data_IF_745519609503
#
_entry.id   IF_745519609503
#
_cell.length_a   1.000
_cell.length_b   1.000
_cell.length_c   1.000
_cell.angle_alpha   90.00
_cell.angle_beta   90.00
_cell.angle_gamma   90.00
#
_symmetry.space_group_name_H-M   'P 1'
#
loop_
_entity.id
_entity.type
_entity.pdbx_description
1 polymer ?
#
# COMPACT_ATOMS: atom_id res chain seq x y z
N UNK A 1 -3.54 -35.41 2.51
CA UNK A 1 -3.35 -36.15 3.92
C UNK A 1 -3.59 -37.49 3.45
N UNK A 2 -2.88 -39.00 4.12
CA UNK A 2 -3.05 -39.96 3.52
C UNK A 2 -4.10 -40.63 4.37
N UNK A 3 -4.19 -40.42 5.51
CA UNK A 3 -5.46 -40.99 6.61
C UNK A 3 -6.77 -39.66 6.38
N UNK A 4 -7.96 -40.65 6.23
CA UNK A 4 -9.29 -39.89 5.81
C UNK A 4 -10.05 -39.54 7.00
N UNK A 5 -9.73 -40.00 8.14
CA UNK A 5 -10.21 -39.22 9.52
C UNK A 5 -9.59 -38.19 9.72
N UNK A 6 -8.58 -37.79 9.67
CA UNK A 6 -7.24 -36.73 9.82
C UNK A 6 -7.76 -35.71 8.91
N UNK A 7 -8.01 -36.21 7.75
CA UNK A 7 -8.23 -34.93 6.40
C UNK A 7 -9.53 -33.99 6.71
N UNK A 8 -11.19 -35.02 7.15
CA UNK A 8 -12.38 -34.87 7.35
C UNK A 8 -12.12 -33.77 8.70
N UNK A 9 -11.13 -33.79 9.75
CA UNK A 9 -10.73 -33.44 10.96
C UNK A 9 -10.55 -32.14 10.72
N UNK A 10 -9.45 -32.40 9.99
CA UNK A 10 -8.78 -31.28 9.42
C UNK A 10 -9.51 -29.85 8.50
N UNK A 11 -10.44 -30.60 7.62
CA UNK A 11 -11.30 -29.68 6.86
C UNK A 11 -12.59 -29.13 7.50
N UNK A 12 -12.91 -29.99 9.18
CA UNK A 12 -13.98 -29.02 9.46
C UNK A 12 -12.95 -28.33 10.55
N UNK A 13 -11.94 -28.19 11.08
CA UNK A 13 -11.41 -27.19 11.68
C UNK A 13 -11.18 -25.81 10.64
N UNK A 14 -10.66 -26.15 9.67
CA UNK A 14 -10.32 -25.04 8.33
C UNK A 14 -11.07 -24.53 7.89
N UNK A 15 -12.44 -25.00 7.14
CA UNK A 15 -13.49 -24.73 6.46
C UNK A 15 -14.79 -24.47 7.48
N UNK A 16 -15.07 -24.80 8.43
CA UNK A 16 -16.16 -24.81 9.43
C UNK A 16 -16.10 -23.90 10.91
N UNK A 17 -14.90 -24.25 11.70
CA UNK A 17 -14.65 -23.62 12.52
C UNK A 17 -13.72 -22.38 12.45
N UNK A 18 -12.46 -22.07 11.55
CA UNK A 18 -11.66 -21.25 11.58
C UNK A 18 -12.11 -20.15 10.17
N UNK A 19 -12.96 -20.83 9.37
CA UNK A 19 -13.90 -20.65 8.36
C UNK A 19 -12.53 -19.30 7.29
N UNK A 20 -11.74 -20.15 7.27
CA UNK A 20 -10.41 -19.87 6.01
C UNK A 20 -10.53 -18.92 5.07
N UNK A 21 -11.46 -19.39 4.24
CA UNK A 21 -12.20 -19.10 2.75
C UNK A 21 -12.96 -17.30 3.61
N UNK A 22 -13.02 -17.20 4.56
CA UNK A 22 -13.80 -15.54 4.54
C UNK A 22 -13.03 -14.83 5.30
N UNK A 23 -12.14 -15.70 5.71
CA UNK A 23 -11.42 -15.05 7.54
C UNK A 23 -9.70 -14.93 7.35
N UNK A 24 -9.28 -15.38 6.31
CA UNK A 24 -7.50 -15.73 5.49
C UNK A 24 -6.82 -14.26 4.74
N UNK A 25 -7.90 -13.69 4.00
CA UNK A 25 -7.62 -12.32 3.60
C UNK A 25 -7.91 -11.04 4.63
N UNK A 26 -8.52 -11.16 5.63
CA UNK A 26 -8.40 -9.83 6.40
C UNK A 26 -7.16 -10.12 7.56
N UNK A 27 -6.58 -11.39 8.09
CA UNK A 27 -5.58 -11.83 8.94
C UNK A 27 -4.23 -11.23 7.82
N UNK A 28 -4.40 -12.32 6.50
CA UNK A 28 -3.17 -11.64 5.54
C UNK A 28 -2.73 -10.09 5.57
N UNK A 29 -4.21 -9.45 5.25
CA UNK A 29 -4.04 -8.01 5.52
C UNK A 29 -3.46 -7.79 6.87
N UNK A 30 -3.83 -7.54 8.42
CA UNK A 30 -3.23 -7.59 9.01
C UNK A 30 -1.44 -7.78 8.91
N UNK A 31 -1.46 -8.84 8.91
CA UNK A 31 0.03 -9.48 9.16
C UNK A 31 0.75 -8.78 7.96
N UNK A 32 0.33 -8.42 6.50
CA UNK A 32 0.76 -7.39 5.92
C UNK A 32 1.29 -6.08 6.16
N UNK A 33 0.24 -5.32 6.71
CA UNK A 33 0.44 -3.57 7.11
C UNK A 33 0.93 -3.72 8.42
N UNK A 34 0.94 -4.76 9.64
CA UNK A 34 1.46 -4.50 10.62
C UNK A 34 3.22 -5.41 10.97
N UNK A 35 3.03 -6.64 10.12
CA UNK A 35 4.68 -7.24 9.96
C UNK A 35 3.96 -8.69 11.20
N UNK A 36 3.18 -8.10 11.64
CA UNK A 36 2.48 -9.58 12.89
C UNK A 36 0.77 -9.67 13.03
N UNK A 37 0.38 -10.69 12.81
CA UNK A 37 -0.96 -10.77 12.93
C UNK A 37 -0.76 -12.09 14.20
N UNK A 38 -2.13 -12.06 15.57
CA UNK A 38 -2.16 -12.45 16.61
C UNK A 38 -3.46 -13.44 16.60
N UNK A 39 -3.84 -14.68 16.40
CA UNK A 39 -4.96 -15.62 16.75
C UNK A 39 -4.98 -16.74 17.99
N UNK A 40 -5.71 -15.59 19.07
CA UNK A 40 -5.91 -16.14 19.72
C UNK A 40 -7.00 -17.62 19.61
N UNK A 41 -6.45 -19.18 20.01
CA UNK A 41 -7.37 -20.22 19.71
C UNK A 41 -7.71 -20.55 21.02
N UNK A 42 -9.28 -20.67 21.20
CA UNK A 42 -10.15 -21.09 22.32
C UNK A 42 -9.76 -22.93 22.16
N UNK A 43 -9.57 -23.56 23.16
CA UNK A 43 -8.91 -24.73 22.73
C UNK A 43 -9.92 -25.54 24.10
N UNK A 44 -10.77 -25.99 23.42
CA UNK A 44 -11.50 -27.20 24.92
C UNK A 44 -10.63 -28.96 24.96
N UNK A 45 -10.85 -29.15 26.26
CA UNK A 45 -9.81 -30.48 26.31
C UNK A 45 -10.53 -31.53 25.22
N UNK A 46 -12.22 -31.94 24.98
CA UNK A 46 -12.69 -32.56 24.86
C UNK A 46 -12.86 -32.90 23.10
N UNK A 47 -12.57 -31.35 22.99
CA UNK A 47 -13.17 -31.47 21.00
C UNK A 47 -12.17 -30.65 20.18
N UNK A 48 -11.10 -29.96 21.47
CA UNK A 48 -10.06 -29.51 20.62
C UNK A 48 -10.55 -28.00 20.18
N UNK A 49 -9.70 -27.54 19.38
CA UNK A 49 -10.36 -25.87 18.96
C UNK A 49 -11.58 -25.73 18.70
N UNK A 50 -12.54 -24.77 19.77
CA UNK A 50 -13.67 -23.98 19.37
C UNK A 50 -13.75 -23.31 18.38
N UNK A 51 -13.28 -22.02 18.97
CA UNK A 51 -12.54 -20.87 18.17
C UNK A 51 -11.79 -20.25 17.85
N UNK A 52 -11.29 -19.04 17.26
CA UNK A 52 -10.18 -18.39 17.19
C UNK A 52 -10.57 -16.73 16.66
N UNK A 53 -9.86 -16.08 17.45
CA UNK A 53 -9.88 -14.83 17.99
C UNK A 53 -9.07 -13.82 17.69
N UNK A 54 -8.81 -13.09 16.48
CA UNK A 54 -8.00 -12.04 16.32
C UNK A 54 -8.00 -10.84 17.03
N UNK A 55 -6.52 -10.99 17.76
CA UNK A 55 -6.00 -9.99 18.82
C UNK A 55 -5.45 -8.74 18.34
N UNK A 56 -5.67 -7.54 18.94
CA UNK A 56 -4.90 -6.45 18.62
C UNK A 56 -3.66 -6.51 18.38
N UNK A 57 -2.95 -6.57 17.29
CA UNK A 57 -1.37 -6.45 17.43
C UNK A 57 -0.33 -6.07 17.82
N UNK A 58 -1.18 -4.31 18.12
CA UNK A 58 -0.49 -3.33 18.87
C UNK A 58 -0.18 -3.54 20.09
N UNK A 59 -1.02 -4.52 20.94
CA UNK A 59 -1.51 -4.54 22.21
C UNK A 59 -0.43 -5.80 22.41
N UNK A 60 -0.38 -6.99 21.72
CA UNK A 60 0.36 -8.38 22.01
C UNK A 60 1.68 -8.19 22.26
N UNK A 61 2.35 -8.19 23.53
CA UNK A 61 3.39 -8.69 23.43
C UNK A 61 3.95 -9.79 23.42
N UNK A 62 5.52 -10.32 22.69
CA UNK A 62 5.91 -11.85 22.82
C UNK A 62 7.21 -11.37 23.64
N UNK A 63 7.24 -12.20 24.73
CA UNK A 63 7.63 -12.62 26.07
C UNK A 63 8.94 -13.59 25.62
N UNK A 64 9.77 -13.30 25.38
CA UNK A 64 11.27 -14.37 25.43
C UNK A 64 12.49 -14.84 25.83
N UNK A 65 12.89 -15.84 26.66
CA UNK A 65 14.23 -15.51 27.55
C UNK A 65 13.75 -14.90 28.76
N UNK A 66 13.14 -15.25 29.21
CA UNK A 66 12.50 -15.03 30.85
C UNK A 66 12.69 -16.28 31.91
N UNK A 67 12.68 -17.28 31.26
CA UNK A 67 13.01 -18.36 31.92
C UNK A 67 13.98 -18.56 31.67
N UNK A 68 15.14 -19.29 33.23
CA UNK A 68 16.31 -19.56 32.94
C UNK A 68 16.35 -20.74 32.73
N UNK A 69 15.81 -21.88 33.13
CA UNK A 69 15.80 -23.34 32.43
C UNK A 69 15.43 -23.22 31.36
N UNK A 70 14.26 -23.01 30.44
CA UNK A 70 14.10 -22.88 28.75
C UNK A 70 14.58 -21.55 28.39
N UNK A 71 15.36 -20.84 27.89
CA UNK A 71 15.68 -19.74 26.79
C UNK A 71 14.36 -19.47 25.70
N UNK A 72 14.85 -20.43 25.32
CA UNK A 72 13.07 -20.71 23.73
C UNK A 72 11.50 -20.72 24.66
N UNK A 73 11.72 -20.54 25.54
CA UNK A 73 10.10 -20.50 26.03
C UNK A 73 9.40 -19.41 25.48
N UNK A 74 8.12 -19.10 25.44
CA UNK A 74 7.27 -18.08 24.44
C UNK A 74 5.92 -17.64 25.16
N UNK A 75 5.67 -16.70 25.70
CA UNK A 75 4.42 -16.18 25.91
C UNK A 75 4.07 -15.20 25.49
N UNK A 76 2.84 -15.00 25.43
CA UNK A 76 2.35 -13.72 24.99
C UNK A 76 1.48 -13.05 25.94
N UNK A 77 1.97 -11.57 25.92
CA UNK A 77 1.09 -10.86 27.38
C UNK A 77 0.21 -9.84 26.51
N UNK A 78 -1.07 -10.25 26.53
CA UNK A 78 -2.24 -8.65 26.14
C UNK A 78 -1.94 -7.77 27.22
N UNK A 79 -1.60 -6.66 26.89
CA UNK A 79 -0.73 -5.38 27.42
C UNK A 79 -2.27 -4.85 28.27
N UNK A 80 -2.87 -4.59 27.67
CA UNK A 80 -4.55 -3.46 27.59
C UNK A 80 -5.38 -4.73 28.84
N UNK A 81 -5.35 -5.81 28.73
CA UNK A 81 -6.08 -7.09 29.30
C UNK A 81 -5.42 -7.57 30.53
N UNK A 82 -3.89 -6.97 30.50
CA UNK A 82 -3.13 -8.31 31.57
C UNK A 82 -3.01 -9.65 31.70
N UNK A 83 -3.64 -10.10 30.55
CA UNK A 83 -3.26 -11.35 30.41
C UNK A 83 -2.39 -11.97 29.43
N UNK A 84 -1.70 -13.45 30.12
CA UNK A 84 -0.96 -13.91 29.75
C UNK A 84 -0.95 -15.04 29.02
N UNK A 85 -1.08 -15.56 27.59
CA UNK A 85 -0.50 -17.09 27.16
C UNK A 85 0.01 -17.37 26.89
N UNK A 86 -0.09 -18.48 26.65
CA UNK A 86 1.08 -19.73 26.29
C UNK A 86 1.09 -19.70 24.59
N UNK A 87 2.13 -20.08 24.24
CA UNK A 87 2.35 -20.26 23.31
C UNK A 87 1.63 -21.19 21.89
N UNK A 88 0.76 -22.12 22.36
CA UNK A 88 0.30 -22.81 21.96
C UNK A 88 -1.45 -22.02 21.83
N UNK A 89 -1.38 -21.41 22.72
CA UNK A 89 -2.75 -20.73 22.74
C UNK A 89 -2.80 -19.60 21.83
N UNK A 90 -1.51 -19.04 21.19
CA UNK A 90 -1.79 -18.07 20.12
C UNK A 90 -1.11 -18.75 19.05
N UNK A 91 -1.80 -18.20 17.80
CA UNK A 91 -0.95 -18.41 16.38
C UNK A 91 -0.43 -16.76 16.01
N UNK A 92 0.97 -16.91 15.86
CA UNK A 92 1.39 -15.88 15.37
C UNK A 92 2.31 -15.67 13.74
N UNK A 93 1.13 -15.02 13.20
CA UNK A 93 1.92 -15.09 12.12
C UNK A 93 2.83 -14.05 11.72
N UNK A 94 3.66 -14.03 10.59
CA UNK A 94 4.85 -12.86 11.16
C UNK A 94 5.26 -12.89 9.32
N UNK A 95 5.16 -11.59 9.16
CA UNK A 95 7.07 -11.48 7.69
C UNK A 95 7.94 -11.23 8.32
N UNK A 96 8.43 -11.79 8.52
CA UNK A 96 10.10 -12.07 8.80
C UNK A 96 11.11 -11.55 7.42
N UNK A 97 11.60 -10.21 7.66
CA UNK A 97 12.33 -9.57 6.87
C UNK A 97 13.41 -8.62 6.98
N UNK A 98 13.65 -8.15 8.31
CA UNK A 98 14.45 -7.07 8.91
C UNK A 98 14.58 -8.26 10.40
N UNK A 99 16.19 -8.36 10.29
CA UNK A 99 16.16 -8.51 12.35
C UNK A 99 16.47 -7.22 13.11
N UNK A 100 16.67 -6.32 12.61
CA UNK A 100 16.46 -5.71 13.75
C UNK A 100 15.27 -5.74 14.55
N UNK A 101 14.17 -5.84 14.15
CA UNK A 101 13.15 -6.13 14.78
C UNK A 101 12.25 -7.42 15.33
N UNK A 102 13.79 -8.33 14.77
CA UNK A 102 13.18 -9.95 15.53
C UNK A 102 13.12 -9.37 16.96
N UNK A 103 12.00 -10.35 17.37
CA UNK A 103 11.27 -11.44 16.74
C UNK A 103 10.16 -10.96 16.01
N UNK A 104 10.05 -9.94 15.88
CA UNK A 104 8.41 -9.29 15.07
C UNK A 104 9.01 -9.83 14.32
N UNK A 105 7.55 -9.50 13.50
CA UNK A 105 7.82 -9.27 11.82
C UNK A 105 8.03 -7.93 11.39
N UNK A 106 8.27 -7.70 9.72
CA UNK A 106 8.01 -6.48 9.15
C UNK A 106 7.27 -6.50 8.16
N UNK A 107 6.04 -5.13 8.71
CA UNK A 107 5.16 -4.78 7.81
C UNK A 107 5.87 -4.52 6.12
N UNK A 108 5.05 -5.01 5.41
CA UNK A 108 5.91 -5.40 3.54
C UNK A 108 5.66 -3.90 3.19
N UNK A 109 4.64 -2.67 4.05
CA UNK A 109 4.85 -1.38 3.78
C UNK A 109 6.23 -0.38 4.11
N UNK A 110 7.19 -1.13 5.25
CA UNK A 110 8.09 -0.36 5.94
C UNK A 110 9.29 0.34 4.74
N UNK A 111 9.48 -0.37 3.40
CA UNK A 111 9.74 -0.01 2.89
C UNK A 111 9.58 1.13 1.66
N UNK A 112 8.55 1.04 1.79
CA UNK A 112 8.22 2.58 1.08
C UNK A 112 7.64 3.39 1.55
N UNK A 113 7.83 3.66 2.92
CA UNK A 113 7.15 4.74 4.03
C UNK A 113 7.71 6.17 3.87
N UNK A 114 9.05 6.05 3.31
CA UNK A 114 9.84 7.44 2.83
C UNK A 114 9.37 7.51 1.21
N UNK A 115 9.59 6.92 0.49
CA UNK A 115 9.22 7.19 -0.69
C UNK A 115 7.37 7.55 -0.85
N UNK A 116 6.56 7.03 -0.25
CA UNK A 116 5.11 7.42 -0.10
C UNK A 116 5.27 8.63 0.39
N UNK A 117 5.43 9.10 1.25
CA UNK A 117 5.64 10.50 2.23
C UNK A 117 5.97 11.63 1.08
N UNK A 118 7.29 11.20 -0.17
CA UNK A 118 8.01 12.00 -0.59
C UNK A 118 7.22 12.16 -2.15
N UNK A 119 6.55 11.00 -2.40
CA UNK A 119 5.60 11.53 -3.40
C UNK A 119 3.64 11.95 -3.10
N UNK A 120 3.94 12.15 -2.08
CA UNK A 120 2.58 12.95 -1.22
C UNK A 120 3.02 13.83 -1.41
N UNK A 121 4.37 14.67 -0.93
CA UNK A 121 4.90 15.68 -1.20
C UNK A 121 4.78 16.62 -2.29
N UNK A 122 5.50 15.79 -3.15
CA UNK A 122 5.71 16.36 -4.42
C UNK A 122 4.16 16.45 -5.02
N UNK A 123 3.53 15.59 -5.31
CA UNK A 123 1.96 15.97 -6.18
C UNK A 123 1.43 16.96 -5.16
N UNK A 124 1.23 17.46 -3.63
CA UNK A 124 0.72 18.25 -3.23
C UNK A 124 1.12 19.80 -3.49
N UNK A 125 2.70 19.74 -3.80
CA UNK A 125 3.58 20.61 -4.06
C UNK A 125 3.20 21.47 -5.53
N UNK A 126 2.72 19.93 -6.31
CA UNK A 126 2.85 20.42 -7.86
C UNK A 126 1.46 20.70 -7.97
N UNK A 127 0.26 20.30 -7.33
CA UNK A 127 -1.06 20.81 -7.19
C UNK A 127 -1.17 22.44 -7.40
N UNK A 128 -0.21 22.47 -5.67
CA UNK A 128 -0.37 24.26 -5.07
C UNK A 128 0.18 24.79 -6.54
N UNK A 129 1.80 24.51 -6.85
CA UNK A 129 2.00 25.41 -7.99
C UNK A 129 1.32 25.63 -9.06
N UNK A 130 0.87 24.58 -9.62
CA UNK A 130 -0.41 24.67 -10.94
C UNK A 130 -1.54 25.19 -10.48
N UNK A 131 -1.78 25.35 -8.99
CA UNK A 131 -2.78 26.23 -9.08
C UNK A 131 -2.00 27.60 -9.26
N UNK A 132 -1.37 27.95 -8.35
CA UNK A 132 -0.23 29.43 -8.06
C UNK A 132 -0.11 29.92 -9.69
N UNK A 133 0.20 28.84 -10.70
CA UNK A 133 0.61 29.53 -11.89
C UNK A 133 -0.54 29.38 -13.02
N UNK A 134 -1.40 28.92 -13.13
CA UNK A 134 -2.13 28.27 -13.82
C UNK A 134 -2.86 29.81 -14.47
N UNK A 135 -3.06 31.11 -13.62
CA UNK A 135 -3.58 32.01 -14.03
C UNK A 135 -3.02 32.93 -15.28
N UNK A 136 -3.12 32.75 -16.62
CA UNK A 136 -2.82 33.79 -17.15
C UNK A 136 -2.84 35.36 -16.56
N UNK A 137 -1.10 36.10 -16.50
CA UNK A 137 -1.12 37.30 -15.62
C UNK A 137 -0.88 38.05 -16.70
N UNK A 138 -2.09 39.17 -16.52
CA UNK A 138 -2.05 40.55 -17.64
C UNK A 138 -1.30 41.65 -16.90
N UNK A 139 -0.09 42.40 -17.90
CA UNK A 139 0.32 43.47 -17.37
C UNK A 139 -0.26 44.63 -18.42
N UNK A 140 -1.03 45.80 -18.09
CA UNK A 140 -1.71 46.71 -18.09
C UNK A 140 -0.43 47.87 -18.21
N UNK A 141 -0.40 48.65 -19.69
CA UNK A 141 0.29 49.87 -19.87
C UNK A 141 -0.47 50.58 -19.74
N UNK A 142 -0.32 51.51 -18.94
CA UNK A 142 -1.34 52.52 -18.98
C UNK A 142 -0.94 53.64 -19.17
N UNK A 143 -1.01 54.30 -19.66
CA UNK A 143 -0.66 55.92 -20.31
C UNK A 143 -0.76 57.00 -19.65
N UNK A 144 -0.52 57.46 -18.59
CA UNK A 144 -0.60 58.63 -17.93
C UNK A 144 -0.50 59.51 -18.41
N UNK A 145 0.14 59.87 -19.76
CA UNK A 145 -0.17 61.55 -20.11
C UNK A 145 0.79 62.54 -19.66
N UNK A 146 0.59 63.39 -19.57
CA UNK A 146 1.09 64.91 -18.72
C UNK A 146 0.56 64.88 -17.57
N UNK A 147 -0.03 64.10 -16.84
CA UNK A 147 -0.65 64.02 -15.32
C UNK A 147 0.62 64.17 -14.71
N UNK A 148 1.40 64.94 -13.24
CA UNK A 148 2.02 65.47 -12.38
C UNK A 148 2.55 64.13 -12.02
N UNK A 149 3.81 64.08 -11.69
CA UNK A 149 4.12 62.77 -10.80
C UNK A 149 3.80 62.42 -9.84
N UNK A 150 3.34 63.23 -9.06
CA UNK A 150 2.95 63.37 -7.87
C UNK A 150 1.24 62.98 -8.07
N UNK A 151 0.60 62.99 -8.69
CA UNK A 151 -0.72 62.55 -9.05
C UNK A 151 -0.97 61.16 -9.88
N UNK A 152 0.05 61.16 -10.29
CA UNK A 152 0.46 59.49 -10.95
C UNK A 152 -0.55 57.92 -10.21
N UNK A 153 0.01 57.91 -8.72
CA UNK A 153 -0.44 56.93 -7.77
C UNK A 153 -1.89 57.11 -7.96
N UNK A 154 -2.70 58.20 -7.38
CA UNK A 154 -3.76 58.30 -7.18
C UNK A 154 -4.72 57.90 -8.72
N UNK A 155 -4.33 58.12 -9.88
CA UNK A 155 -4.80 58.22 -10.98
C UNK A 155 -4.67 56.79 -11.42
N UNK A 156 -3.68 56.07 -10.71
CA UNK A 156 -3.25 54.67 -10.92
C UNK A 156 -4.20 53.83 -10.17
N UNK A 157 -4.76 54.03 -8.65
CA UNK A 157 -5.47 53.42 -7.82
C UNK A 157 -7.10 53.68 -8.16
N UNK A 158 -7.51 54.81 -8.94
CA UNK A 158 -8.13 54.80 -9.21
C UNK A 158 -8.86 54.01 -10.72
N UNK A 159 -8.06 53.85 -11.24
CA UNK A 159 -7.77 53.23 -12.57
C UNK A 159 -8.34 51.55 -11.98
N UNK A 160 -7.02 51.02 -11.13
CA UNK A 160 -7.40 49.55 -10.63
C UNK A 160 -8.30 49.54 -10.21
N UNK A 161 -9.34 50.14 -9.39
CA UNK A 161 -10.46 50.60 -8.98
C UNK A 161 -11.50 50.73 -9.61
N UNK A 162 -11.36 50.78 -11.06
CA UNK A 162 -12.10 51.04 -11.71
C UNK A 162 -12.64 49.89 -12.36
N UNK A 163 -11.39 48.73 -12.79
CA UNK A 163 -11.07 47.87 -13.52
C UNK A 163 -11.48 46.55 -12.35
N UNK A 164 -11.36 46.59 -10.80
CA UNK A 164 -11.55 45.49 -10.36
C UNK A 164 -13.01 45.45 -10.25
N UNK A 165 -13.55 44.62 -10.98
CA UNK A 165 -15.37 44.13 -10.40
C UNK A 165 -15.36 43.61 -9.14
N UNK A 166 -16.65 44.82 -9.17
CA UNK A 166 -17.16 44.50 -7.63
C UNK A 166 -17.56 42.62 -7.15
N UNK A 167 -16.91 42.72 -6.46
CA UNK A 167 -17.67 40.99 -5.51
C UNK A 167 -18.84 41.39 -5.56
N UNK A 168 -19.97 40.48 -6.38
CA UNK A 168 -20.82 39.93 -6.16
C UNK A 168 -21.25 39.37 -5.28
N UNK A 169 -21.76 40.48 -3.89
CA UNK A 169 -22.25 39.53 -2.76
C UNK A 169 -23.61 39.24 -2.69
N UNK A 170 -24.06 38.02 -2.65
CA UNK A 170 -25.40 37.66 -2.59
C UNK A 170 -26.54 38.86 -1.45
N UNK A 171 -27.37 39.86 -1.75
CA UNK A 171 -27.96 40.33 -1.01
C UNK A 171 -28.46 39.95 0.45
N UNK A 172 -28.84 38.59 -0.32
CA UNK A 172 -30.09 37.72 0.77
C UNK A 172 -29.23 36.58 0.87
N UNK A 173 -28.48 35.87 0.84
CA UNK A 173 -27.08 34.82 1.66
C UNK A 173 -25.90 35.36 2.36
N UNK A 174 -25.79 36.00 1.95
CA UNK A 174 -24.18 37.05 1.94
C UNK A 174 -23.22 36.00 1.62
N UNK A 175 -23.20 35.16 0.56
CA UNK A 175 -22.10 34.38 0.10
C UNK A 175 -21.65 35.18 -1.01
N UNK A 176 -20.55 34.70 -1.54
CA UNK A 176 -19.46 35.57 -2.14
C UNK A 176 -19.64 34.86 -3.78
N UNK A 177 -20.54 34.52 -4.45
CA UNK A 177 -20.27 33.69 -5.31
C UNK A 177 -18.91 33.78 -6.29
N UNK A 178 -18.57 32.32 -6.44
CA UNK A 178 -16.87 32.04 -6.03
C UNK A 178 -17.21 32.36 -8.30
N UNK A 179 -17.89 31.79 -8.59
CA UNK A 179 -17.85 31.78 -9.99
C UNK A 179 -17.51 33.13 -11.04
N UNK A 180 -17.80 34.24 -10.39
CA UNK A 180 -17.68 35.70 -10.31
C UNK A 180 -16.52 36.13 -10.39
N UNK A 181 -15.93 35.46 -9.07
CA UNK A 181 -14.31 36.12 -8.40
C UNK A 181 -13.50 35.39 -9.55
N UNK A 182 -12.78 35.30 -10.15
CA UNK A 182 -11.73 35.01 -10.93
C UNK A 182 -10.43 35.89 -10.18
N UNK A 183 -10.14 34.70 -9.34
CA UNK A 183 -8.84 34.85 -8.41
C UNK A 183 -7.47 35.80 -9.17
N UNK A 184 -7.27 35.56 -10.39
CA UNK A 184 -6.50 36.26 -11.37
C UNK A 184 -6.73 37.79 -11.26
N UNK A 185 -7.16 38.43 -11.16
CA UNK A 185 -7.79 40.00 -10.84
C UNK A 185 -7.08 40.22 -10.35
N UNK A 186 -6.96 39.97 -8.88
CA UNK A 186 -5.53 40.63 -7.85
C UNK A 186 -4.43 40.96 -8.15
N UNK A 187 -3.84 39.52 -9.08
CA UNK A 187 -2.13 39.29 -10.07
C UNK A 187 -2.05 40.26 -10.97
N UNK A 188 -2.82 40.83 -11.55
CA UNK A 188 -2.58 41.56 -12.83
C UNK A 188 -1.77 42.68 -12.49
N UNK A 189 -0.56 43.18 -12.95
CA UNK A 189 0.38 44.24 -13.30
C UNK A 189 0.15 45.62 -14.00
N UNK A 190 -0.04 46.42 -13.40
CA UNK A 190 -0.22 48.07 -13.35
C UNK A 190 0.86 48.56 -13.50
N UNK A 191 1.41 49.17 -14.52
CA UNK A 191 2.52 49.81 -15.45
C UNK A 191 1.91 51.00 -15.61
N UNK A 192 2.32 52.46 -14.92
CA UNK A 192 2.54 53.70 -15.97
C UNK A 192 3.28 54.15 -16.91
N UNK A 193 3.30 54.28 -18.01
CA UNK A 193 3.78 54.97 -19.04
C UNK A 193 3.60 56.25 -19.58
N UNK A 194 4.77 56.74 -19.70
CA UNK A 194 4.43 58.03 -20.70
C UNK A 194 5.33 58.18 -21.88
N UNK A 195 4.92 58.58 -23.26
CA UNK A 195 5.17 58.82 -24.05
C UNK A 195 4.65 58.44 -25.37
N UNK A 196 5.28 58.02 -26.56
CA UNK A 196 4.32 57.68 -27.57
C UNK A 196 3.55 56.07 -27.40
N UNK A 197 3.77 55.65 -26.47
CA UNK A 197 3.15 54.17 -25.89
C UNK A 197 2.00 54.69 -25.38
N UNK A 198 1.04 53.83 -26.34
CA UNK A 198 -0.36 53.84 -26.39
C UNK A 198 -0.96 52.51 -24.96
N UNK A 199 -1.59 52.45 -24.75
CA UNK A 199 -2.52 52.00 -23.52
C UNK A 199 -2.20 50.58 -24.27
N UNK A 200 -1.65 49.43 -23.93
CA UNK A 200 -1.58 47.89 -24.42
C UNK A 200 -1.61 47.32 -22.88
N UNK A 201 -2.46 45.64 -23.67
CA UNK A 201 -2.29 44.86 -22.71
C UNK A 201 -1.76 43.69 -22.99
N UNK A 202 -0.84 43.68 -21.93
CA UNK A 202 0.27 42.21 -22.68
C UNK A 202 0.17 40.84 -21.82
N UNK A 203 -0.59 39.36 -22.21
CA UNK A 203 -0.53 38.71 -21.66
C UNK A 203 0.44 38.10 -21.63
N UNK A 204 0.77 37.62 -20.23
CA UNK A 204 2.03 36.62 -19.70
C UNK A 204 1.41 35.30 -19.49
N UNK A 205 1.87 34.75 -20.72
CA UNK A 205 1.37 33.15 -20.55
C UNK A 205 1.86 32.49 -19.44
N UNK A 206 1.19 31.58 -18.55
CA UNK A 206 0.86 30.74 -17.49
C UNK A 206 1.96 29.95 -18.08
N UNK A 207 3.22 29.52 -17.21
CA UNK A 207 4.20 28.10 -17.65
C UNK A 207 3.88 26.67 -17.85
N UNK A 208 4.45 26.12 -18.57
CA UNK A 208 3.90 25.28 -19.37
C UNK A 208 4.59 24.06 -18.08
N UNK A 209 4.01 23.21 -18.05
CA UNK A 209 4.29 22.00 -16.78
C UNK A 209 4.88 20.51 -17.32
N UNK A 210 5.44 20.71 -18.56
CA UNK A 210 5.86 19.10 -19.27
C UNK A 210 6.73 18.03 -17.96
N UNK A 211 7.76 18.85 -17.61
CA UNK A 211 8.95 18.51 -16.82
C UNK A 211 8.52 18.19 -15.77
N UNK A 212 7.84 18.36 -14.73
CA UNK A 212 7.28 18.13 -13.36
C UNK A 212 6.15 16.62 -13.24
N UNK A 213 6.13 16.28 -14.23
CA UNK A 213 5.55 14.94 -14.45
C UNK A 213 6.56 13.47 -14.13
N UNK A 214 7.27 13.36 -14.81
CA UNK A 214 8.59 12.56 -14.54
C UNK A 214 8.99 12.95 -13.04
N UNK A 215 9.39 13.65 -12.42
CA UNK A 215 9.39 13.27 -11.04
C UNK A 215 8.46 12.35 -10.30
N UNK A 216 7.45 13.10 -10.59
CA UNK A 216 6.07 11.95 -10.06
C UNK A 216 6.25 10.64 -10.39
N UNK A 217 6.92 10.30 -11.87
CA UNK A 217 6.80 9.26 -12.52
C UNK A 217 7.59 7.96 -11.86
N UNK A 218 8.61 8.87 -11.97
CA UNK A 218 10.39 8.12 -10.96
C UNK A 218 10.04 7.77 -9.71
N UNK A 219 8.94 8.47 -8.75
CA UNK A 219 8.50 8.43 -7.22
C UNK A 219 7.63 7.24 -7.11
N UNK A 220 6.39 7.58 -8.05
CA UNK A 220 5.64 6.27 -8.14
C UNK A 220 5.95 5.10 -8.64
N UNK A 221 7.13 4.80 -9.47
CA UNK A 221 7.80 3.56 -9.74
C UNK A 221 8.90 3.15 -8.97
N UNK A 222 9.56 4.06 -8.00
CA UNK A 222 10.34 3.44 -7.11
C UNK A 222 9.14 3.01 -6.03
N UNK A 223 8.34 3.71 -6.16
CA UNK A 223 6.66 3.13 -5.07
C UNK A 223 6.67 1.85 -5.11
N UNK A 224 6.32 1.70 -6.37
CA UNK A 224 6.15 -0.24 -6.39
C UNK A 224 7.00 -0.77 -6.31
N UNK A 225 8.47 -0.63 -7.17
CA UNK A 225 9.38 -0.90 -6.97
C UNK A 225 9.69 -1.49 -5.55
N UNK A 226 9.96 -0.50 -4.38
CA UNK A 226 10.02 -0.83 -2.99
C UNK A 226 8.92 -2.06 -2.42
N UNK A 227 7.10 -2.16 -3.01
CA UNK A 227 6.20 -2.91 -2.17
C UNK A 227 6.48 -4.26 -3.39
N UNK A 228 7.65 -4.23 -4.15
CA UNK A 228 7.65 -5.16 -5.10
C UNK A 228 6.58 -5.94 -5.92
N UNK A 229 5.74 -4.81 -6.38
CA UNK A 229 4.90 -5.34 -7.14
C UNK A 229 5.03 -4.54 -8.77
N UNK A 230 5.08 -5.79 -9.43
CA UNK A 230 5.53 -5.21 -10.64
C UNK A 230 4.03 -3.94 -11.45
N UNK A 231 4.74 -2.74 -12.01
CA UNK A 231 4.04 -1.37 -12.25
C UNK A 231 2.68 -1.82 -13.55
N UNK A 232 2.76 -3.02 -14.44
CA UNK A 232 1.89 -3.35 -15.09
C UNK A 232 0.45 -3.86 -14.92
N UNK A 233 0.89 -4.33 -13.28
CA UNK A 233 -0.54 -4.96 -12.79
C UNK A 233 -1.56 -3.62 -12.03
N UNK A 234 -0.54 -2.43 -12.65
CA UNK A 234 -1.69 -1.59 -11.73
C UNK A 234 -1.62 -0.05 -12.76
N UNK A 235 -0.84 -0.32 -13.96
CA UNK A 235 -1.09 0.95 -14.82
C UNK A 235 -1.39 0.30 -16.15
N UNK A 236 -2.73 0.37 -16.57
CA UNK A 236 -2.96 0.29 -18.22
C UNK A 236 -2.11 1.24 -19.39
N UNK A 237 -1.78 1.15 -20.08
CA UNK A 237 -1.56 1.73 -21.20
C UNK A 237 -0.17 2.56 -21.59
N UNK A 238 0.46 3.18 -20.55
CA UNK A 238 1.70 3.88 -20.61
C UNK A 238 2.96 2.74 -20.95
N UNK A 239 2.87 1.13 -20.91
CA UNK A 239 3.82 -0.01 -21.78
C UNK A 239 3.82 0.06 -23.19
N UNK A 240 4.34 0.50 -24.01
CA UNK A 240 4.58 0.00 -25.65
C UNK A 240 4.45 -1.37 -25.24
N UNK A 241 4.22 -1.87 -26.36
CA UNK A 241 4.10 -3.68 -26.36
C UNK A 241 5.31 -4.14 -25.97
N UNK A 242 5.16 -4.28 -24.54
CA UNK A 242 6.10 -5.04 -23.38
C UNK A 242 6.26 -6.70 -24.02
N UNK A 243 7.21 -6.46 -24.17
CA UNK A 243 7.40 -8.63 -25.05
C UNK A 243 6.51 -8.74 -23.86
N UNK A 244 6.12 -10.30 -24.23
CA UNK A 244 5.47 -11.60 -23.18
C UNK A 244 6.55 -12.44 -22.72
N UNK A 245 7.66 -12.66 -22.95
CA UNK A 245 8.73 -12.63 -22.34
C UNK A 245 8.84 -12.03 -21.22
N UNK A 246 9.06 -10.85 -21.13
CA UNK A 246 9.46 -9.90 -19.85
C UNK A 246 8.03 -9.99 -19.38
N UNK A 247 7.06 -9.63 -19.56
CA UNK A 247 5.94 -9.70 -18.84
C UNK A 247 5.54 -10.95 -18.09
N UNK A 248 6.01 -12.18 -18.34
CA UNK A 248 6.03 -13.75 -17.56
C UNK A 248 6.95 -13.65 -16.98
N UNK A 249 8.37 -13.27 -16.61
CA UNK A 249 9.32 -13.50 -16.14
C UNK A 249 8.59 -11.99 -14.56
N UNK A 250 8.01 -11.02 -15.29
CA UNK A 250 7.67 -10.23 -13.75
C UNK A 250 6.63 -10.70 -13.12
N UNK A 251 6.03 -11.56 -13.50
CA UNK A 251 4.94 -12.17 -12.92
C UNK A 251 5.40 -13.48 -11.91
N UNK A 252 6.46 -13.78 -12.68
CA UNK A 252 7.27 -15.43 -12.18
C UNK A 252 8.01 -14.66 -10.99
N UNK A 253 8.63 -13.43 -10.68
CA UNK A 253 9.52 -12.69 -9.87
C UNK A 253 8.24 -12.49 -8.64
N UNK A 254 6.81 -11.87 -9.06
CA UNK A 254 5.97 -11.57 -7.88
C UNK A 254 4.94 -12.73 -7.32
N UNK A 255 4.85 -13.83 -7.97
CA UNK A 255 4.67 -14.79 -7.43
C UNK A 255 5.82 -15.34 -6.41
N UNK A 256 6.77 -15.53 -6.68
CA UNK A 256 7.79 -16.40 -5.49
C UNK A 256 7.92 -15.22 -4.37
N UNK A 257 7.24 -13.81 -4.36
CA UNK A 257 6.95 -12.67 -3.58
C UNK A 257 5.87 -13.36 -2.40
N UNK A 258 4.54 -13.63 -3.35
CA UNK A 258 3.34 -13.73 -2.48
C UNK A 258 3.88 -15.48 -1.75
N UNK A 259 4.39 -15.97 -2.64
CA UNK A 259 4.70 -17.47 -2.13
C UNK A 259 5.76 -17.49 -0.87
N UNK A 260 6.30 -16.32 -0.60
CA UNK A 260 6.83 -16.32 0.93
C UNK A 260 6.03 -15.76 1.57
N UNK A 261 5.27 -15.04 1.47
CA UNK A 261 4.08 -14.12 2.29
C UNK A 261 3.37 -15.61 2.21
N UNK A 262 3.13 -16.66 1.80
CA UNK A 262 2.10 -17.63 1.81
C UNK A 262 2.33 -19.03 2.59
N UNK A 263 3.78 -18.91 2.78
CA UNK A 263 4.71 -20.13 3.38
C UNK A 263 4.75 -19.60 4.97
N UNK A 264 4.94 -18.03 5.25
CA UNK A 264 4.65 -17.78 6.49
C UNK A 264 2.92 -17.89 7.07
N UNK A 265 1.83 -18.05 6.52
CA UNK A 265 0.97 -18.05 7.14
C UNK A 265 0.56 -19.62 7.47
N UNK A 266 0.99 -20.72 5.70
CA UNK A 266 0.95 -22.10 6.03
C UNK A 266 1.51 -22.50 6.81
N UNK A 267 2.90 -22.28 7.58
CA UNK A 267 3.65 -22.50 8.43
C UNK A 267 2.61 -22.52 9.90
N UNK A 268 1.65 -21.86 10.28
CA UNK A 268 1.17 -21.32 11.51
C UNK A 268 -0.08 -22.02 11.18
N UNK A 269 -1.03 -21.90 9.85
CA UNK A 269 -2.17 -22.92 9.99
C UNK A 269 -1.80 -24.52 10.34
N UNK A 270 -0.26 -24.73 9.35
CA UNK A 270 -0.21 -25.89 9.88
C UNK A 270 0.13 -26.74 12.07
N UNK A 271 0.64 -25.63 12.57
CA UNK A 271 0.84 -25.63 13.91
C UNK A 271 -0.61 -25.53 14.40
N UNK A 272 -1.28 -24.70 14.06
CA UNK A 272 -2.76 -25.06 14.44
C UNK A 272 -3.55 -26.45 14.44
N UNK A 273 -3.35 -27.21 12.98
CA UNK A 273 -3.75 -28.43 12.60
C UNK A 273 -3.09 -29.26 13.84
N UNK A 274 -1.63 -29.15 14.02
CA UNK A 274 -1.29 -29.95 15.52
C UNK A 274 -1.39 -30.25 16.67
N UNK A 275 -1.80 -28.66 16.99
CA UNK A 275 -2.73 -28.63 17.99
C UNK A 275 -4.15 -29.01 18.39
N UNK A 276 -4.95 -28.54 17.45
CA UNK A 276 -6.20 -29.55 17.11
C UNK A 276 -6.00 -31.00 17.22
N UNK A 277 -5.18 -31.95 16.86
CA UNK A 277 -5.39 -32.76 16.27
C UNK A 277 -4.61 -33.60 17.58
N UNK A 278 -3.46 -32.65 18.16
CA UNK A 278 -2.97 -33.34 19.49
C UNK A 278 -3.97 -33.20 20.74
N UNK A 279 -4.94 -32.28 20.75
CA UNK A 279 -6.13 -32.03 21.51
C UNK A 279 -7.08 -33.00 21.56
N UNK A 280 -7.54 -33.85 20.30
CA UNK A 280 -8.22 -34.89 20.07
C UNK A 280 -7.54 -36.57 20.35
N UNK A 281 -6.50 -36.28 20.90
CA UNK A 281 -5.41 -37.47 21.34
C UNK A 281 -4.75 -38.11 20.16
N UNK A 282 -4.53 -37.42 19.19
CA UNK A 282 -3.35 -38.20 18.15
C UNK A 282 -2.41 -38.01 18.65
N UNK A 283 -0.89 -38.51 18.23
CA UNK A 283 0.04 -38.75 19.04
C UNK A 283 1.17 -39.13 17.76
N UNK A 284 2.53 -38.87 18.02
CA UNK A 284 3.50 -39.04 17.13
C UNK A 284 3.43 -38.62 15.57
N UNK A 285 3.23 -39.93 14.64
CA UNK A 285 3.74 -39.26 13.15
C UNK A 285 2.30 -38.81 12.75
N UNK A 286 1.36 -39.12 13.37
CA UNK A 286 -0.05 -38.66 12.82
C UNK A 286 -0.29 -37.33 12.76
N UNK A 287 0.26 -36.56 14.06
CA UNK A 287 0.35 -35.09 14.15
C UNK A 287 1.16 -34.43 12.57
N UNK A 288 1.91 -34.96 12.45
CA UNK A 288 2.87 -34.47 11.34
C UNK A 288 2.38 -35.04 9.70
N UNK A 289 1.58 -35.92 9.39
CA UNK A 289 1.28 -36.93 8.10
C UNK A 289 0.34 -35.67 7.27
N UNK A 290 0.07 -34.67 7.20
CA UNK A 290 -0.28 -33.66 6.30
C UNK A 290 0.23 -32.43 6.08
N UNK A 291 -0.41 -31.76 5.02
CA UNK A 291 0.69 -30.76 4.43
C UNK A 291 -0.52 -29.72 3.97
N UNK A 292 -0.39 -28.83 3.96
CA UNK A 292 -1.05 -27.91 3.86
C UNK A 292 -0.64 -26.58 2.57
N UNK A 293 -1.28 -26.65 1.49
CA UNK A 293 -0.87 -25.71 0.39
C UNK A 293 -2.10 -24.67 0.37
N UNK A 294 -1.21 -23.19 0.18
CA UNK A 294 -2.02 -22.01 -0.92
C UNK A 294 -2.08 -22.20 -2.59
N UNK A 295 -3.05 -22.20 -2.84
CA UNK A 295 -2.72 -22.56 -4.49
C UNK A 295 -1.61 -21.12 -5.14
N UNK A 296 -0.75 -21.61 -6.21
CA UNK A 296 -0.03 -20.95 -6.84
C UNK A 296 -0.66 -19.51 -7.30
N UNK A 297 -0.06 -18.30 -7.21
CA UNK A 297 -0.67 -16.93 -7.87
C UNK A 297 -0.71 -16.98 -9.07
N UNK A 298 0.42 -17.60 -9.63
CA UNK A 298 0.70 -17.36 -10.96
C UNK A 298 0.52 -18.75 -11.53
N UNK A 299 -0.31 -18.01 -13.06
CA UNK A 299 -1.01 -19.46 -13.49
C UNK A 299 1.13 -19.95 -14.90
N UNK A 300 1.39 -19.35 -14.80
CA UNK A 300 2.35 -19.11 -15.78
C UNK A 300 3.53 -20.12 -14.92
N UNK A 301 3.52 -19.46 -13.81
CA UNK A 301 4.63 -20.51 -12.71
C UNK A 301 4.29 -21.71 -12.59
N UNK A 302 2.75 -22.12 -12.80
CA UNK A 302 3.00 -23.42 -12.63
C UNK A 302 2.61 -24.24 -13.99
N UNK A 303 2.64 -23.94 -14.73
CA UNK A 303 2.76 -24.28 -16.06
C UNK A 303 4.20 -24.34 -16.53
N UNK A 304 5.02 -23.60 -16.31
CA UNK A 304 6.41 -23.73 -16.19
C UNK A 304 7.09 -24.82 -15.10
N UNK A 305 5.85 -25.13 -13.65
CA UNK A 305 6.65 -26.01 -13.18
C UNK A 305 6.40 -27.48 -13.67
N UNK A 306 4.65 -27.47 -14.50
CA UNK A 306 4.38 -28.59 -14.98
C UNK A 306 5.35 -28.95 -16.37
N UNK A 307 6.34 -27.84 -16.91
CA UNK A 307 6.83 -28.56 -18.08
C UNK A 307 7.94 -29.20 -17.25
N UNK A 308 9.03 -28.42 -16.64
CA UNK A 308 9.99 -28.63 -15.68
C UNK A 308 10.03 -30.24 -14.92
N UNK A 309 8.80 -30.68 -14.96
CA UNK A 309 8.79 -31.62 -14.61
C UNK A 309 8.53 -33.20 -15.35
N UNK A 310 7.41 -32.88 -16.42
CA UNK A 310 7.30 -33.08 -17.82
C UNK A 310 8.68 -33.40 -18.46
N UNK A 311 9.89 -32.38 -18.40
CA UNK A 311 11.35 -32.62 -18.75
C UNK A 311 12.09 -33.73 -18.00
N UNK A 312 11.64 -33.56 -16.74
CA UNK A 312 12.49 -34.14 -15.70
C UNK A 312 11.86 -36.13 -16.03
N UNK A 313 10.85 -36.08 -16.26
CA UNK A 313 9.92 -37.55 -16.80
C UNK A 313 10.50 -37.88 -17.97
N UNK A 314 10.30 -37.25 -18.88
CA UNK A 314 11.70 -37.96 -19.92
C UNK A 314 13.12 -37.96 -19.58
N UNK A 315 13.22 -37.43 -19.36
CA UNK A 315 14.69 -37.46 -19.08
C UNK A 315 15.13 -38.94 -17.69
N UNK A 316 14.57 -39.24 -17.17
CA UNK A 316 14.31 -40.33 -15.87
C UNK A 316 13.99 -41.45 -17.08
N UNK A 317 12.58 -41.38 -18.46
CA UNK A 317 12.44 -42.71 -18.88
C UNK A 317 13.51 -42.84 -19.51
N UNK A 318 14.81 -42.16 -20.37
CA UNK A 318 15.07 -42.06 -21.47
C UNK A 318 16.43 -43.03 -20.67
N UNK A 319 16.62 -42.47 -19.33
CA UNK A 319 17.95 -42.91 -18.43
C UNK A 319 17.71 -44.36 -18.15
N UNK A 320 16.45 -44.87 -17.90
CA UNK A 320 15.67 -46.16 -17.79
C UNK A 320 15.80 -47.21 -19.13
N UNK A 321 15.93 -47.24 -20.43
CA UNK A 321 16.00 -47.17 -21.83
C UNK A 321 17.31 -47.61 -22.49
N UNK A 322 18.43 -46.67 -21.61
CA UNK A 322 19.55 -46.89 -22.00
C UNK A 322 20.57 -47.54 -21.07
#
# INVERSE_FOLDING_TARGET
CPDEEIKQILETLYYKILNIEFNLFGWSRTMCKYGDFYLYLDIDADIGIKNALGLPSREIERIEGQDKENPNYIQYQWNSAGVTFENWQVAHFRVLGNDKFAPYGTSVLDSSRRIWRQLTLLEDAMMAYRIVRSPERRVFYVDVGNIPAQDVEQFMQRFITSMKRNQIVDPDTGRVDLRYNPMSVEEDYFIPVRGDVKTEIQSLPGGTFTGDIDDVRYLRDKLFAAIKIPQTYLIRGEGGEEDKGALAQKDIRFSRTVQRLQRSIVTELEKIGIIHLYTLGFRGDDLINFKLRLNNPSKISELQELETWNTKFTVAAQAVEG
#
